data_IF_179744511863
#
_entry.id   IF_179744511863
#
_cell.length_a   1.000
_cell.length_b   1.000
_cell.length_c   1.000
_cell.angle_alpha   90.00
_cell.angle_beta   90.00
_cell.angle_gamma   90.00
#
_symmetry.space_group_name_H-M   'P 1'
#
loop_
_entity.id
_entity.type
_entity.pdbx_description
1 polymer ?
#
# COMPACT_ATOMS: atom_id res chain seq x y z
N UNK A 1 -17.20 2.93 -25.56
CA UNK A 1 -16.29 2.07 -25.54
C UNK A 1 -15.20 2.95 -25.54
N UNK A 2 -14.61 3.71 -26.27
CA UNK A 2 -13.05 4.34 -26.37
C UNK A 2 -13.27 5.51 -25.31
N UNK A 3 -13.97 6.02 -24.76
CA UNK A 3 -14.05 6.91 -23.45
C UNK A 3 -13.47 6.10 -22.26
N UNK A 4 -13.95 4.32 -21.97
CA UNK A 4 -13.76 3.93 -21.01
C UNK A 4 -12.00 3.36 -21.32
N UNK A 5 -11.67 3.10 -22.18
CA UNK A 5 -10.55 2.66 -22.61
C UNK A 5 -9.44 3.77 -22.34
N UNK A 6 -9.67 4.80 -22.58
CA UNK A 6 -8.41 6.14 -22.09
C UNK A 6 -8.71 6.26 -20.67
N UNK A 7 -9.30 6.62 -20.01
CA UNK A 7 -9.67 5.96 -18.19
C UNK A 7 -8.78 5.14 -18.03
N UNK A 8 -8.46 4.15 -18.24
CA UNK A 8 -7.65 2.86 -17.75
C UNK A 8 -6.36 3.26 -17.64
N UNK A 9 -6.15 3.42 -19.32
CA UNK A 9 -4.57 3.83 -20.04
C UNK A 9 -4.25 5.29 -18.51
N UNK A 10 -5.20 6.17 -18.58
CA UNK A 10 -4.56 6.98 -17.82
C UNK A 10 -4.28 7.02 -16.10
N UNK A 11 -5.21 5.85 -15.86
CA UNK A 11 -4.66 5.09 -14.53
C UNK A 11 -3.42 4.05 -14.25
N UNK A 12 -3.18 3.36 -14.98
CA UNK A 12 -1.93 2.60 -15.57
C UNK A 12 -0.93 3.45 -15.12
N UNK A 13 -0.82 4.82 -16.06
CA UNK A 13 0.35 5.43 -16.36
C UNK A 13 -0.12 6.29 -14.97
N UNK A 14 -0.75 6.84 -14.44
CA UNK A 14 -0.57 7.41 -12.65
C UNK A 14 0.38 6.33 -11.70
N UNK A 15 -0.40 5.27 -11.95
CA UNK A 15 -0.13 4.02 -10.63
C UNK A 15 2.00 3.59 -11.39
N UNK A 16 1.79 3.13 -12.74
CA UNK A 16 3.33 3.42 -13.06
C UNK A 16 4.03 4.83 -12.63
N UNK A 17 3.78 6.00 -12.79
CA UNK A 17 4.22 7.04 -12.38
C UNK A 17 4.49 7.12 -10.74
N UNK A 18 3.73 6.58 -10.36
CA UNK A 18 4.22 6.14 -8.52
C UNK A 18 5.10 5.29 -8.21
N UNK A 19 4.67 3.84 -8.80
CA UNK A 19 6.13 3.17 -8.92
C UNK A 19 7.41 3.88 -9.06
N UNK A 20 7.23 4.46 -10.31
CA UNK A 20 8.85 4.99 -10.79
C UNK A 20 9.46 6.07 -10.04
N UNK A 21 8.32 6.68 -9.11
CA UNK A 21 8.82 7.83 -8.24
C UNK A 21 9.46 7.14 -6.92
N UNK A 22 8.63 6.15 -6.28
CA UNK A 22 8.74 5.31 -4.87
C UNK A 22 10.35 4.54 -5.26
N UNK A 23 10.22 3.64 -6.47
CA UNK A 23 11.59 3.31 -6.76
C UNK A 23 12.92 4.16 -7.05
N UNK A 24 12.68 5.31 -7.47
CA UNK A 24 14.00 5.93 -7.62
C UNK A 24 14.63 6.72 -6.22
N UNK A 25 13.92 6.57 -5.13
CA UNK A 25 14.08 7.31 -3.97
C UNK A 25 13.98 8.60 -4.35
N UNK A 26 13.33 9.28 -4.81
CA UNK A 26 13.43 10.35 -5.13
C UNK A 26 12.50 11.33 -3.79
N UNK A 27 12.40 11.15 -3.12
CA UNK A 27 10.93 11.06 -1.92
C UNK A 27 12.47 10.60 -0.58
N UNK A 28 13.22 10.20 -0.66
CA UNK A 28 13.80 9.56 1.02
C UNK A 28 14.33 10.97 1.60
N UNK A 29 13.78 10.72 2.82
CA UNK A 29 14.16 11.98 3.63
C UNK A 29 15.23 10.83 4.73
N UNK A 30 16.42 11.20 5.10
CA UNK A 30 17.39 10.31 5.73
C UNK A 30 17.03 8.82 5.84
N UNK A 31 16.97 8.48 4.96
CA UNK A 31 16.98 7.33 4.18
C UNK A 31 15.78 6.42 4.41
N UNK A 32 14.59 7.42 5.01
CA UNK A 32 13.49 6.64 5.20
C UNK A 32 12.51 7.33 3.62
N UNK A 33 11.74 6.33 2.75
CA UNK A 33 11.23 6.09 2.04
C UNK A 33 9.50 6.24 2.58
N UNK A 34 8.87 6.81 1.67
CA UNK A 34 6.85 6.22 2.20
C UNK A 34 6.50 4.99 1.08
N UNK A 35 5.80 4.10 1.34
CA UNK A 35 4.98 3.38 0.85
C UNK A 35 3.91 3.66 -0.04
N UNK A 36 4.52 4.53 -1.26
CA UNK A 36 3.13 5.43 -1.65
C UNK A 36 2.25 3.68 -2.25
N UNK A 37 2.95 2.51 -2.55
CA UNK A 37 2.19 1.19 -3.23
C UNK A 37 1.17 1.13 -2.95
N UNK A 38 1.99 0.43 -0.93
CA UNK A 38 1.11 0.40 -0.10
C UNK A 38 -0.11 1.27 0.19
N UNK A 39 -0.23 2.65 -0.18
CA UNK A 39 -1.12 3.80 0.49
C UNK A 39 -2.19 3.68 -0.66
N UNK A 40 -2.10 3.90 -2.19
CA UNK A 40 -3.12 3.44 -2.76
C UNK A 40 -3.54 2.04 -2.76
N UNK A 41 -2.97 0.85 -2.61
CA UNK A 41 -3.66 0.10 -2.86
C UNK A 41 -4.43 -0.53 -1.29
N UNK A 42 -3.85 0.34 0.09
CA UNK A 42 -5.08 0.60 0.93
C UNK A 42 -6.24 1.30 0.48
N UNK A 43 -6.48 2.31 0.15
CA UNK A 43 -7.36 3.16 -0.85
C UNK A 43 -8.01 2.27 -1.68
N UNK A 44 -7.56 1.72 -2.89
CA UNK A 44 -8.46 0.66 -4.01
C UNK A 44 -9.26 0.02 -2.91
N UNK A 45 -8.34 -1.13 -2.02
CA UNK A 45 -8.82 -2.29 -1.52
C UNK A 45 -10.41 -1.75 -0.32
N UNK A 46 -10.40 -0.57 0.21
CA UNK A 46 -11.72 0.28 0.80
C UNK A 46 -12.42 0.99 -0.26
N UNK A 47 -12.23 1.08 -1.63
CA UNK A 47 -13.50 1.81 -2.34
C UNK A 47 -13.86 0.79 -3.25
N UNK A 48 -13.35 -0.56 -3.42
CA UNK A 48 -13.12 -1.80 -4.37
C UNK A 48 -13.68 -3.36 -3.91
N UNK A 49 -13.64 -3.08 -2.75
CA UNK A 49 -13.73 -4.85 -1.88
C UNK A 49 -12.49 -5.56 -2.03
N UNK A 50 -12.79 -6.63 -1.16
CA UNK A 50 -12.18 -7.55 -1.08
C UNK A 50 -11.17 -8.40 -1.83
N UNK A 51 -12.30 -8.66 -2.98
CA UNK A 51 -11.51 -9.68 -4.06
C UNK A 51 -11.00 -8.60 -5.14
N UNK A 52 -11.31 -7.32 -5.45
CA UNK A 52 -10.60 -6.54 -6.32
C UNK A 52 -9.18 -6.26 -5.66
N UNK A 53 -9.81 -5.51 -4.37
CA UNK A 53 -8.57 -4.80 -3.64
C UNK A 53 -6.73 -5.91 -3.60
N UNK A 54 -7.17 -7.26 -3.41
CA UNK A 54 -5.98 -8.32 -3.19
C UNK A 54 -5.66 -8.99 -4.22
N UNK A 55 -6.55 -8.51 -5.64
CA UNK A 55 -5.99 -8.90 -6.88
C UNK A 55 -4.83 -7.79 -6.67
N UNK A 56 -5.49 -6.61 -6.76
CA UNK A 56 -4.67 -5.38 -7.22
C UNK A 56 -3.39 -4.97 -6.48
N UNK A 57 -3.58 -5.66 -5.39
CA UNK A 57 -2.02 -5.48 -4.56
C UNK A 57 -1.02 -6.63 -4.56
N UNK A 58 -1.21 -7.84 -5.25
CA UNK A 58 -0.94 -8.61 -5.72
C UNK A 58 -0.02 -8.09 -6.71
N UNK A 59 -0.62 -8.01 -7.88
CA UNK A 59 -0.25 -7.17 -9.48
C UNK A 59 0.90 -6.40 -9.01
N UNK A 60 0.99 -5.37 -8.16
CA UNK A 60 1.56 -4.24 -7.43
C UNK A 60 2.64 -4.64 -6.90
N UNK A 61 2.33 -5.30 -5.75
CA UNK A 61 3.55 -6.22 -5.34
C UNK A 61 4.57 -6.60 -5.96
N UNK A 62 3.76 -7.69 -7.52
CA UNK A 62 4.69 -8.23 -8.01
C UNK A 62 5.76 -7.16 -8.96
N UNK A 63 4.88 -6.39 -9.16
CA UNK A 63 5.85 -5.20 -9.66
C UNK A 63 6.93 -4.78 -8.87
N UNK A 64 6.66 -4.33 -7.79
CA UNK A 64 7.69 -4.30 -6.57
C UNK A 64 8.55 -5.36 -6.45
N UNK A 65 8.40 -6.30 -6.45
CA UNK A 65 9.52 -7.72 -6.49
C UNK A 65 10.03 -7.55 -7.66
N UNK A 66 9.85 -7.34 -8.87
CA UNK A 66 10.83 -7.41 -10.11
C UNK A 66 12.30 -6.50 -9.58
N UNK A 67 12.19 -5.30 -8.62
CA UNK A 67 13.13 -4.53 -8.31
C UNK A 67 13.25 -5.11 -6.81
N UNK A 68 13.11 -5.98 -6.52
CA UNK A 68 13.34 -6.33 -5.23
C UNK A 68 14.12 -7.41 -4.66
N UNK A 69 14.41 -7.66 -3.79
CA UNK A 69 15.47 -8.89 -3.20
C UNK A 69 14.71 -10.09 -2.80
N UNK A 70 13.41 -10.66 -2.75
CA UNK A 70 12.68 -11.43 -2.62
C UNK A 70 11.66 -11.45 -3.39
N UNK A 71 11.64 -12.54 -4.52
CA UNK A 71 10.74 -12.71 -5.72
C UNK A 71 9.60 -13.14 -4.91
N UNK A 72 8.37 -12.34 -5.10
CA UNK A 72 7.20 -12.81 -4.16
C UNK A 72 6.74 -12.31 -2.92
N UNK A 73 7.66 -11.40 -2.06
CA UNK A 73 7.81 -10.89 -1.10
C UNK A 73 6.70 -9.50 -0.63
N UNK A 74 6.66 -8.58 -1.75
CA UNK A 74 6.32 -7.39 -1.79
C UNK A 74 4.51 -8.18 -2.81
N UNK A 75 4.67 -8.69 -3.11
CA UNK A 75 3.03 -9.54 -3.81
C UNK A 75 2.20 -10.34 -2.44
N UNK A 76 3.21 -10.88 -2.07
CA UNK A 76 2.41 -11.42 -0.75
C UNK A 76 1.95 -10.35 0.34
N UNK A 77 2.82 -9.31 1.13
CA UNK A 77 2.82 -8.74 1.73
C UNK A 77 1.22 -7.68 1.27
N UNK A 78 1.46 -7.48 0.47
CA UNK A 78 0.67 -6.31 -0.35
C UNK A 78 -1.20 -7.13 -0.61
N UNK A 79 -1.23 -7.91 -1.22
CA UNK A 79 -2.13 -9.01 -1.01
C UNK A 79 -2.75 -9.41 0.26
N UNK A 80 -1.94 -9.45 1.36
CA UNK A 80 -2.84 -9.76 2.50
C UNK A 80 -2.70 -8.45 3.38
N UNK A 81 -2.26 -7.19 3.23
CA UNK A 81 -2.36 -6.33 3.61
C UNK A 81 -4.08 -5.27 2.84
N UNK A 82 -3.96 -5.86 1.77
CA UNK A 82 -5.43 -5.20 0.73
C UNK A 82 -7.07 -6.30 1.15
N UNK A 83 -6.19 -7.87 1.49
CA UNK A 83 -7.24 -8.47 2.15
C UNK A 83 -7.90 -8.09 3.45
N UNK A 84 -7.09 -7.72 3.98
CA UNK A 84 -7.23 -7.56 5.62
C UNK A 84 -7.66 -5.90 5.77
N UNK A 85 -7.12 -5.02 4.60
CA UNK A 85 -8.14 -3.82 5.32
C UNK A 85 -9.88 -3.89 4.49
N UNK A 86 -9.80 -4.68 3.25
CA UNK A 86 -11.30 -4.65 2.92
C UNK A 86 -11.99 -5.47 3.61
N UNK A 87 -11.59 -6.39 4.37
CA UNK A 87 -12.40 -7.69 5.62
C UNK A 87 -12.34 -6.95 6.84
N UNK A 88 -11.47 -6.39 7.36
CA UNK A 88 -11.95 -5.72 8.39
C UNK A 88 -12.29 -4.02 8.30
N UNK A 89 -12.23 -3.58 7.23
CA UNK A 89 -13.23 -2.00 7.21
C UNK A 89 -14.88 -2.23 7.68
N UNK A 90 -15.54 -3.14 7.68
CA UNK A 90 -17.29 -3.41 8.35
C UNK A 90 -16.95 -2.83 9.81
N UNK A 91 -15.60 -3.45 10.83
CA UNK A 91 -15.63 -3.10 11.72
C UNK A 91 -15.23 -1.45 12.62
N UNK A 92 -15.00 -0.89 11.67
CA UNK A 92 -14.18 0.21 12.06
C UNK A 92 -15.61 1.64 12.05
N UNK A 93 -16.02 1.78 13.11
CA UNK A 93 -17.39 3.20 13.22
C UNK A 93 -16.82 3.98 13.32
N UNK A 94 -15.63 4.48 11.90
CA UNK A 94 -15.16 6.16 12.16
C UNK A 94 -15.33 6.71 10.62
N UNK A 95 -14.80 7.70 10.72
CA UNK A 95 -14.62 8.09 9.17
C UNK A 95 -14.34 7.98 8.14
N UNK A 96 -14.67 7.75 7.03
CA UNK A 96 -13.81 7.24 6.24
C UNK A 96 -11.66 7.36 5.97
N UNK A 97 -11.73 8.84 6.22
CA UNK A 97 -10.75 9.18 6.47
C UNK A 97 -9.46 9.00 7.26
N UNK A 98 -10.02 8.91 8.56
CA UNK A 98 -9.53 8.31 9.99
C UNK A 98 -9.83 7.26 9.51
N UNK A 99 -10.31 6.01 9.23
CA UNK A 99 -10.28 4.36 8.93
C UNK A 99 -8.71 3.83 8.30
N UNK A 100 -8.93 5.29 6.98
CA UNK A 100 -8.10 4.91 5.98
C UNK A 100 -6.10 5.14 6.88
N UNK A 101 -6.31 5.78 7.39
CA UNK A 101 -5.33 6.30 7.91
C UNK A 101 -4.83 5.55 9.16
N UNK A 102 -6.00 4.85 10.02
CA UNK A 102 -5.78 3.81 11.05
C UNK A 102 -5.26 2.56 10.16
N UNK A 103 -5.62 2.40 9.23
CA UNK A 103 -5.01 1.60 8.01
C UNK A 103 -4.04 1.50 7.50
N UNK A 104 -3.17 2.87 7.34
CA UNK A 104 -1.88 2.99 7.02
C UNK A 104 -0.93 2.46 8.13
N UNK A 105 -1.36 2.99 9.56
CA UNK A 105 -0.57 2.97 10.89
C UNK A 105 -0.55 1.24 10.43
N UNK A 106 -1.44 0.65 10.63
CA UNK A 106 -1.34 -0.91 10.97
C UNK A 106 -0.91 -1.68 10.03
N UNK A 107 -0.81 -1.65 8.25
CA UNK A 107 -0.36 -1.62 7.11
C UNK A 107 1.08 -1.80 7.41
N UNK A 108 1.54 -0.55 8.00
CA UNK A 108 3.17 -0.50 8.05
C UNK A 108 3.88 -1.17 8.85
N UNK A 109 3.02 -1.16 9.84
CA UNK A 109 3.63 -1.98 11.42
C UNK A 109 3.53 -3.73 10.75
N UNK A 110 2.65 -3.92 9.80
CA UNK A 110 2.14 -5.58 9.40
C UNK A 110 3.17 -5.96 8.24
N UNK A 111 3.56 -4.38 7.57
CA UNK A 111 4.56 -5.24 6.39
C UNK A 111 5.98 -5.48 6.94
N UNK A 112 6.53 -4.51 8.03
CA UNK A 112 7.77 -4.84 8.78
C UNK A 112 7.81 -6.00 9.31
N UNK A 113 6.75 -6.31 10.00
CA UNK A 113 6.62 -7.93 10.41
C UNK A 113 6.93 -9.00 9.73
N UNK A 114 5.85 -8.93 8.78
CA UNK A 114 5.80 -9.92 7.13
C UNK A 114 7.05 -9.57 6.52
N UNK A 115 8.02 -8.94 6.34
CA UNK A 115 9.24 -8.82 5.76
C UNK A 115 10.26 -9.67 6.75
N UNK A 116 10.15 -9.14 7.98
CA UNK A 116 11.22 -9.56 9.31
C UNK A 116 11.31 -11.55 9.35
N UNK A 117 9.56 -11.68 9.31
CA UNK A 117 9.51 -13.22 9.45
C UNK A 117 9.62 -13.89 7.98
N UNK A 118 9.54 -13.31 6.90
CA UNK A 118 10.15 -13.88 5.70
C UNK A 118 11.73 -13.86 5.65
N UNK A 119 12.04 -12.75 5.77
CA UNK A 119 13.43 -12.35 5.78
C UNK A 119 14.28 -14.09 6.77
N UNK A 120 13.60 -14.26 8.15
CA UNK A 120 14.18 -14.75 9.32
C UNK A 120 13.99 -16.23 8.46
N UNK A 121 12.93 -16.86 7.67
CA UNK A 121 12.43 -18.01 7.64
C UNK A 121 13.66 -18.29 5.98
N UNK A 122 13.30 -17.40 4.98
CA UNK A 122 14.12 -17.92 3.92
C UNK A 122 15.52 -17.37 3.94
N UNK A 123 16.35 -16.49 4.10
CA UNK A 123 17.50 -16.17 4.49
C UNK A 123 18.18 -16.34 5.98
N UNK A 124 17.35 -17.26 6.97
CA UNK A 124 18.34 -17.40 8.09
C UNK A 124 18.90 -16.15 9.13
N UNK A 125 18.01 -14.99 8.76
CA UNK A 125 18.96 -13.33 8.79
C UNK A 125 17.90 -13.24 9.94
N UNK A 126 17.79 -12.49 10.78
CA UNK A 126 16.91 -11.74 11.10
C UNK A 126 17.66 -10.23 11.59
N UNK A 127 16.85 -9.45 10.66
CA UNK A 127 17.25 -8.18 10.51
C UNK A 127 16.63 -7.08 11.27
N UNK A 128 16.83 -7.57 12.92
CA UNK A 128 16.73 -6.80 14.11
C UNK A 128 17.66 -5.36 14.08
N UNK A 129 17.69 -4.25 12.83
CA UNK A 129 18.35 -3.27 13.26
C UNK A 129 18.16 -2.84 14.18
N UNK A 130 19.20 -1.81 15.13
CA UNK A 130 18.76 -0.89 16.03
C UNK A 130 18.23 0.08 15.94
N UNK A 131 18.14 0.54 14.61
CA UNK A 131 17.49 1.57 13.83
C UNK A 131 15.94 1.17 13.40
N UNK A 132 15.08 -0.32 13.47
CA UNK A 132 14.37 -0.68 12.98
C UNK A 132 12.98 0.08 13.30
N UNK A 133 13.06 0.27 14.44
CA UNK A 133 11.65 0.95 15.02
C UNK A 133 11.59 2.36 14.56
N UNK A 134 12.67 3.32 14.96
CA UNK A 134 12.91 4.24 13.98
C UNK A 134 12.84 5.06 13.06
N UNK A 135 13.15 3.73 11.91
CA UNK A 135 13.09 3.53 10.38
C UNK A 135 10.84 3.55 10.32
N UNK A 136 10.28 2.28 10.77
CA UNK A 136 9.33 2.13 11.36
C UNK A 136 8.71 3.40 11.86
N UNK A 137 8.88 4.54 12.38
CA UNK A 137 8.02 5.20 13.00
C UNK A 137 8.15 6.58 11.94
N UNK A 138 9.01 6.67 11.53
CA UNK A 138 9.65 7.63 10.21
C UNK A 138 8.44 7.05 9.42
N UNK A 139 8.94 6.12 8.72
CA UNK A 139 8.17 5.75 7.93
C UNK A 139 6.15 5.62 7.69
N UNK A 140 5.70 5.84 9.20
CA UNK A 140 4.40 5.82 9.27
C UNK A 140 4.05 7.10 9.04
N UNK A 141 4.88 8.22 9.82
CA UNK A 141 4.54 9.29 10.32
C UNK A 141 4.96 9.89 8.53
N UNK A 142 5.35 9.88 7.59
CA UNK A 142 5.34 9.86 6.43
C UNK A 142 4.25 9.57 5.54
N UNK A 143 4.03 8.35 5.57
CA UNK A 143 2.82 7.06 5.04
C UNK A 143 1.33 8.16 5.20
N UNK A 144 1.19 8.39 6.25
CA UNK A 144 0.40 9.75 7.31
C UNK A 144 0.36 10.77 6.10
N UNK A 145 1.04 11.54 6.05
CA UNK A 145 0.86 12.77 5.80
C UNK A 145 0.93 12.23 4.23
N UNK A 146 1.51 11.35 3.17
CA UNK A 146 1.37 10.94 1.87
C UNK A 146 -0.35 10.81 1.45
N UNK A 147 -0.51 9.79 2.74
CA UNK A 147 -1.84 8.92 2.97
C UNK A 147 -3.47 10.12 2.90
N UNK A 148 -3.16 11.61 3.70
CA UNK A 148 -4.15 12.42 3.56
C UNK A 148 -3.69 13.18 2.10
N UNK A 149 -2.97 13.26 1.37
CA UNK A 149 -2.52 13.99 -0.04
C UNK A 149 -3.70 12.85 -0.87
N UNK A 150 -3.02 11.67 -0.58
CA UNK A 150 -3.42 10.50 -1.98
C UNK A 150 -5.13 10.80 -1.54
N UNK A 151 -5.91 10.34 -0.25
CA UNK A 151 -7.09 10.58 0.16
C UNK A 151 -7.81 11.55 -0.96
N UNK A 152 -7.96 12.65 -0.46
CA UNK A 152 -8.09 13.88 -1.38
C UNK A 152 -7.99 14.03 -2.49
N UNK A 153 -6.84 13.77 -3.24
CA UNK A 153 -6.62 13.09 -4.96
C UNK A 153 -7.61 11.79 -5.30
N UNK A 154 -7.63 10.80 -4.28
CA UNK A 154 -8.51 10.11 -4.66
C UNK A 154 -10.07 9.80 -5.19
N UNK A 155 -9.96 11.01 -3.58
CA UNK A 155 -11.75 11.68 -4.01
C UNK A 155 -12.52 12.27 -5.61
N UNK A 156 -11.68 12.44 -6.03
CA UNK A 156 -11.98 13.37 -7.30
C UNK A 156 -12.15 12.02 -9.05
N UNK A 157 -11.25 11.09 -8.30
CA UNK A 157 -11.73 9.42 -9.48
C UNK A 157 -12.22 8.69 -8.67
N UNK A 158 -12.47 8.24 -7.56
CA UNK A 158 -13.18 7.09 -7.04
C UNK A 158 -14.13 7.41 -6.81
N UNK A 159 -15.20 7.34 -7.38
CA UNK A 159 -16.83 7.30 -6.81
C UNK A 159 -17.23 5.99 -6.40
N UNK A 160 -16.79 6.01 -4.70
CA UNK A 160 -17.23 4.90 -3.98
C UNK A 160 -18.14 4.12 -4.73
N UNK A 161 -17.78 2.47 -5.07
CA UNK A 161 -18.87 1.58 -5.29
C UNK A 161 -18.91 1.74 -4.02
N UNK A 162 -20.94 1.64 -3.74
CA UNK A 162 -21.40 1.13 -2.49
C UNK A 162 -21.18 -0.50 -2.32
N UNK A 163 -20.50 -0.87 -2.14
CA UNK A 163 -19.91 -2.47 -1.60
C UNK A 163 -21.49 -3.07 -0.80
N UNK A 164 -22.38 -3.72 -1.43
CA UNK A 164 -23.68 -4.01 -0.76
C UNK A 164 -23.33 -4.55 0.24
N UNK A 165 -24.02 -4.52 1.31
CA UNK A 165 -23.94 -5.17 2.46
C UNK A 165 -25.05 -6.19 2.75
#
# INVERSE_FOLDING_TARGET
MRRSIVRYILWALIVALILAVQMSKSLSIYGINPDLIMIICILFSLYKGEYKGEIFGFILGITEDIFGDLFGLNAFALAFICYFTSVYKRYIFVSDIVAYLIYIVISTIMKYIIYNVCLLIFRGNWILDGFLILNMIGEIVYNIVMGIAFYYIASFFFRKEEVPF
#
